data_IF_673241834783
#
_entry.id   IF_673241834783
#
_cell.length_a   1.000
_cell.length_b   1.000
_cell.length_c   1.000
_cell.angle_alpha   90.00
_cell.angle_beta   90.00
_cell.angle_gamma   90.00
#
_symmetry.space_group_name_H-M   'P 1'
#
loop_
_entity.id
_entity.type
_entity.pdbx_description
1 polymer ?
#
# COMPACT_ATOMS: atom_id res chain seq x y z
N UNK A 1 5.37 -4.12 -26.17
CA UNK A 1 6.21 -4.45 -24.43
C UNK A 1 4.57 -5.01 -23.81
N UNK A 2 4.59 -5.86 -23.25
CA UNK A 2 3.72 -6.58 -22.40
C UNK A 2 3.56 -5.44 -21.49
N UNK A 3 2.07 -5.04 -20.97
CA UNK A 3 1.63 -3.83 -19.69
C UNK A 3 1.86 -4.19 -18.31
N UNK A 4 2.48 -3.58 -17.90
CA UNK A 4 3.20 -3.18 -16.61
C UNK A 4 2.23 -3.73 -15.57
N UNK A 5 2.60 -4.95 -14.69
CA UNK A 5 1.27 -5.01 -13.56
C UNK A 5 1.18 -4.13 -12.86
N UNK A 6 -0.11 -4.32 -12.07
CA UNK A 6 -0.38 -3.24 -10.90
C UNK A 6 -1.04 -3.92 -9.46
N UNK A 7 -0.01 -3.14 -8.63
CA UNK A 7 -0.27 -4.16 -7.37
C UNK A 7 -1.20 -3.13 -6.64
N UNK A 8 -2.14 -3.89 -6.00
CA UNK A 8 -2.66 -2.68 -4.98
C UNK A 8 -2.52 -3.27 -3.28
N UNK A 9 -2.22 -2.70 -2.68
CA UNK A 9 -1.98 -3.18 -1.08
C UNK A 9 -3.30 -2.34 -0.16
N UNK A 10 -3.93 -3.09 0.34
CA UNK A 10 -4.51 -3.10 1.46
C UNK A 10 -4.18 -3.62 3.38
N UNK A 11 -4.68 -2.60 3.83
CA UNK A 11 -5.09 -3.37 5.40
C UNK A 11 -6.71 -3.28 5.42
N UNK A 12 -7.09 -4.16 6.28
CA UNK A 12 -8.57 -3.72 6.85
C UNK A 12 -8.82 -4.92 8.20
N UNK A 13 -9.87 -4.49 9.29
CA UNK A 13 -10.10 -4.68 10.36
C UNK A 13 -8.82 -4.27 11.50
N UNK A 14 -9.01 -4.21 12.79
CA UNK A 14 -8.53 -4.26 13.69
C UNK A 14 -7.01 -4.00 13.23
N UNK A 15 -5.84 -2.67 13.53
CA UNK A 15 -4.64 -2.85 13.23
C UNK A 15 -3.63 -3.41 14.15
N UNK A 16 -2.60 -3.25 13.72
CA UNK A 16 -1.51 -4.27 14.18
C UNK A 16 -0.42 -3.56 14.14
N UNK A 17 0.85 -3.89 14.88
CA UNK A 17 1.95 -3.26 14.63
C UNK A 17 2.73 -4.39 13.83
N UNK A 18 3.19 -3.51 12.87
CA UNK A 18 4.26 -4.34 12.02
C UNK A 18 3.31 -4.39 10.75
N UNK A 19 1.73 -3.70 10.38
CA UNK A 19 1.06 -3.60 9.01
C UNK A 19 2.19 -2.62 8.31
N UNK A 20 2.70 -1.73 8.88
CA UNK A 20 3.27 -0.87 8.14
C UNK A 20 4.67 -1.17 7.76
N UNK A 21 5.13 -2.07 7.86
CA UNK A 21 6.51 -2.92 7.15
C UNK A 21 5.37 -3.66 6.42
N UNK A 22 4.89 -4.76 6.42
CA UNK A 22 4.18 -5.05 5.85
C UNK A 22 4.20 -4.31 3.94
N UNK A 23 3.11 -3.30 3.90
CA UNK A 23 2.60 -2.61 2.83
C UNK A 23 3.95 -1.96 2.45
N UNK A 24 5.24 -1.61 3.38
CA UNK A 24 6.56 -1.22 2.82
C UNK A 24 7.08 -1.79 1.78
N UNK A 25 6.54 -3.15 2.52
CA UNK A 25 7.65 -4.26 1.60
C UNK A 25 6.68 -4.89 0.29
N UNK A 26 5.53 -4.85 0.49
CA UNK A 26 4.66 -5.20 -0.74
C UNK A 26 5.26 -4.03 -2.06
N UNK A 27 4.62 -2.71 -1.26
CA UNK A 27 5.24 -1.76 -2.33
C UNK A 27 6.28 -1.68 -2.96
N UNK A 28 7.77 -2.00 -1.70
CA UNK A 28 9.16 -1.92 -2.71
C UNK A 28 9.28 -2.95 -3.50
N UNK A 29 9.08 -4.47 -3.28
CA UNK A 29 9.02 -5.37 -4.35
C UNK A 29 8.40 -5.34 -5.40
N UNK A 30 6.67 -4.56 -5.67
CA UNK A 30 6.51 -4.91 -6.55
C UNK A 30 6.88 -3.46 -7.72
N UNK A 31 8.00 -2.46 -6.74
CA UNK A 31 8.41 -1.38 -7.67
C UNK A 31 9.45 -2.26 -8.13
N UNK A 32 10.54 -3.19 -7.45
CA UNK A 32 11.35 -3.77 -7.71
C UNK A 32 11.16 -4.79 -8.97
N UNK A 33 10.18 -5.14 -9.12
CA UNK A 33 9.98 -6.54 -9.95
C UNK A 33 9.28 -5.43 -11.44
N UNK A 34 9.34 -4.27 -11.44
CA UNK A 34 8.65 -3.43 -12.27
C UNK A 34 7.29 -3.38 -12.50
N UNK A 35 6.41 -3.50 -11.23
CA UNK A 35 5.03 -3.26 -11.27
C UNK A 35 4.85 -1.81 -10.82
N UNK A 36 3.84 -1.40 -11.03
CA UNK A 36 3.08 -0.29 -10.29
C UNK A 36 2.62 -0.38 -9.14
N UNK A 37 3.05 -0.15 -7.53
CA UNK A 37 2.19 -0.11 -6.72
C UNK A 37 1.38 1.09 -6.16
N UNK A 38 0.07 0.36 -5.89
CA UNK A 38 -0.65 1.26 -5.10
C UNK A 38 -1.26 0.95 -3.90
N UNK A 39 -1.17 1.92 -3.02
CA UNK A 39 -2.10 1.84 -1.60
C UNK A 39 -3.74 1.96 -1.55
N UNK A 40 -4.29 0.96 -0.95
CA UNK A 40 -5.70 1.23 -1.40
C UNK A 40 -6.11 1.81 0.40
N UNK A 41 -6.67 3.38 0.39
CA UNK A 41 -6.66 3.68 1.75
C UNK A 41 -7.84 3.54 2.53
N UNK A 42 -8.25 3.48 3.90
CA UNK A 42 -9.32 2.99 4.91
C UNK A 42 -9.97 1.87 4.50
N UNK A 43 -8.98 0.55 4.06
CA UNK A 43 -9.56 -0.78 4.10
C UNK A 43 -10.53 -1.16 2.64
N UNK A 44 -11.81 -2.04 2.99
CA UNK A 44 -12.65 -1.84 2.25
C UNK A 44 -13.46 -0.91 1.87
N UNK A 45 -13.57 0.23 2.88
CA UNK A 45 -14.28 1.83 2.43
C UNK A 45 -13.51 2.22 1.41
N UNK A 46 -12.62 2.51 1.32
CA UNK A 46 -11.85 3.09 0.29
C UNK A 46 -11.68 2.18 -1.10
N UNK A 47 -11.63 0.94 -0.87
CA UNK A 47 -11.78 0.27 -2.24
C UNK A 47 -12.94 0.32 -3.16
N UNK A 48 -14.39 0.53 -2.11
CA UNK A 48 -15.17 0.50 -2.73
C UNK A 48 -15.58 2.10 -3.23
N UNK A 49 -15.18 3.13 -2.41
CA UNK A 49 -15.38 4.36 -3.22
C UNK A 49 -14.23 4.52 -4.38
N UNK A 50 -13.09 3.76 -4.18
CA UNK A 50 -12.09 4.49 -5.40
C UNK A 50 -11.73 5.30 -5.97
N UNK A 51 -10.51 5.86 -6.77
CA UNK A 51 -10.47 7.40 -7.04
C UNK A 51 -9.23 7.87 -6.06
N UNK A 52 -9.48 8.75 -5.65
CA UNK A 52 -8.58 9.46 -4.58
C UNK A 52 -8.28 8.53 -3.41
N UNK A 53 -8.99 7.44 -3.03
CA UNK A 53 -8.43 6.50 -1.96
C UNK A 53 -7.46 5.08 -2.62
N UNK A 54 -7.53 5.29 -4.05
CA UNK A 54 -6.56 4.43 -4.30
C UNK A 54 -5.25 4.82 -5.24
N UNK A 55 -4.35 5.10 -4.07
CA UNK A 55 -3.57 5.92 -4.84
C UNK A 55 -1.81 5.26 -5.03
N UNK A 56 -0.80 5.35 -6.18
CA UNK A 56 0.05 5.32 -7.11
C UNK A 56 0.69 5.18 -5.42
N UNK A 57 1.87 4.47 -5.19
CA UNK A 57 2.96 4.81 -4.07
C UNK A 57 4.21 4.81 -5.08
N UNK A 58 5.34 5.66 -4.36
CA UNK A 58 6.46 5.74 -5.24
C UNK A 58 7.45 4.81 -3.70
N UNK A 59 8.81 5.02 -4.35
CA UNK A 59 9.90 4.18 -3.69
C UNK A 59 10.01 5.19 -1.98
N UNK A 60 10.13 6.12 -2.37
CA UNK A 60 10.03 6.81 -0.80
C UNK A 60 9.25 7.15 -0.03
N UNK A 61 7.39 6.87 -0.57
CA UNK A 61 6.65 7.15 0.10
C UNK A 61 6.38 6.13 1.38
N UNK A 62 6.86 5.16 1.56
CA UNK A 62 6.77 4.13 2.72
C UNK A 62 8.18 3.81 3.09
N UNK A 63 8.84 5.09 3.64
CA UNK A 63 10.47 5.78 4.09
C UNK A 63 9.87 5.59 5.51
N UNK A 64 10.49 4.77 6.52
CA UNK A 64 10.03 5.52 8.03
C UNK A 64 9.15 4.37 8.45
N UNK A 65 8.27 3.54 8.00
CA UNK A 65 7.34 2.74 7.97
C UNK A 65 7.66 1.58 8.71
N UNK A 66 8.74 1.28 9.02
CA UNK A 66 9.41 0.13 9.85
C UNK A 66 9.13 0.16 11.20
N UNK A 67 9.08 1.94 11.22
CA UNK A 67 9.34 2.35 13.41
C UNK A 67 7.78 2.54 13.23
N UNK A 68 7.03 2.57 12.66
CA UNK A 68 5.40 3.48 12.53
C UNK A 68 4.60 1.96 13.25
N UNK A 69 3.94 2.45 13.96
CA UNK A 69 2.86 1.72 14.82
C UNK A 69 1.53 1.83 13.51
N UNK A 70 0.58 0.90 14.45
CA UNK A 70 -0.77 0.46 13.57
C UNK A 70 -0.66 0.37 11.51
N UNK A 71 -1.62 1.36 11.00
CA UNK A 71 -1.31 1.23 9.54
C UNK A 71 -1.57 2.74 9.04
N UNK A 72 -0.96 3.02 8.73
CA UNK A 72 -0.73 4.46 7.57
C UNK A 72 -1.56 4.86 6.52
N UNK A 73 -2.19 3.43 5.96
CA UNK A 73 -3.14 3.87 4.80
C UNK A 73 -4.29 3.20 5.08
N UNK A 74 -4.72 3.30 6.93
CA UNK A 74 -5.91 3.19 7.37
C UNK A 74 -6.56 1.36 7.20
N UNK A 75 -7.67 1.31 7.66
CA UNK A 75 -8.23 -0.14 8.02
C UNK A 75 -9.66 0.21 8.08
#
# INVERSE_FOLDING_TARGET
MAPKKKIAVMTSGGDSPGMNAVVRAVVRMAIHMGCDAYAVYEGYEGLVRGGDYIKQMEWHDVRGWLSEGGTLIGT
#
